data_IF_381633823283
#
_entry.id   IF_381633823283
#
_cell.length_a   1.000
_cell.length_b   1.000
_cell.length_c   1.000
_cell.angle_alpha   90.00
_cell.angle_beta   90.00
_cell.angle_gamma   90.00
#
_symmetry.space_group_name_H-M   'P 1'
#
loop_
_entity.id
_entity.type
_entity.pdbx_description
1 polymer ?
#
# COMPACT_ATOMS: atom_id res chain seq x y z
N UNK A 1 9.59 -27.53 -12.66
CA UNK A 1 9.31 -26.65 -11.51
C UNK A 1 9.54 -25.02 -11.71
N UNK A 2 8.92 -24.49 -12.60
CA UNK A 2 8.75 -22.81 -12.76
C UNK A 2 9.27 -22.14 -11.78
N UNK A 3 10.16 -21.21 -11.85
CA UNK A 3 10.14 -19.99 -10.80
C UNK A 3 8.45 -19.05 -10.95
N UNK A 4 7.55 -19.13 -10.26
CA UNK A 4 6.70 -17.92 -10.62
C UNK A 4 7.05 -16.73 -9.93
N UNK A 5 7.23 -15.81 -10.15
CA UNK A 5 7.92 -14.66 -10.15
C UNK A 5 6.76 -14.08 -8.71
N UNK A 6 7.34 -13.27 -7.51
CA UNK A 6 6.15 -12.92 -6.80
C UNK A 6 5.34 -11.78 -7.38
N UNK A 7 4.59 -11.67 -8.28
CA UNK A 7 4.87 -10.30 -8.63
C UNK A 7 3.25 -10.21 -9.44
N UNK A 8 2.51 -9.10 -9.34
CA UNK A 8 1.33 -9.11 -10.25
C UNK A 8 0.99 -9.34 -11.16
N UNK A 9 0.29 -10.17 -11.40
CA UNK A 9 0.35 -10.70 -12.99
C UNK A 9 -1.11 -10.15 -13.39
N UNK A 10 -0.80 -9.67 -14.75
CA UNK A 10 -1.89 -8.65 -15.50
C UNK A 10 -2.41 -9.99 -16.38
N UNK A 11 -3.94 -9.68 -16.13
CA UNK A 11 -4.83 -10.51 -17.25
C UNK A 11 -4.24 -12.26 -17.09
N UNK A 12 -3.60 -12.48 -15.76
CA UNK A 12 -3.46 -14.20 -16.00
C UNK A 12 -4.45 -14.76 -15.41
N UNK A 13 -5.51 -15.33 -16.14
CA UNK A 13 -6.46 -16.55 -15.31
C UNK A 13 -5.92 -17.44 -14.51
N UNK A 14 -4.35 -17.52 -14.42
CA UNK A 14 -3.77 -19.20 -13.72
C UNK A 14 -3.16 -18.29 -12.12
N UNK A 15 -3.42 -16.83 -12.21
CA UNK A 15 -3.09 -16.23 -11.09
C UNK A 15 -3.38 -17.02 -9.73
N UNK A 16 -2.81 -17.12 -8.74
CA UNK A 16 -3.94 -17.09 -7.68
C UNK A 16 -4.30 -15.53 -7.14
N UNK A 17 -5.32 -15.24 -6.20
CA UNK A 17 -5.95 -14.15 -5.34
C UNK A 17 -4.69 -13.17 -5.60
N UNK A 18 -3.90 -13.70 -4.58
CA UNK A 18 -3.16 -12.76 -4.03
C UNK A 18 -1.73 -12.30 -5.08
N UNK A 19 -1.73 -12.98 -6.55
CA UNK A 19 -0.88 -13.05 -7.37
C UNK A 19 -1.57 -11.91 -8.77
N UNK A 20 -2.55 -11.60 -8.26
CA UNK A 20 -3.64 -10.96 -9.62
C UNK A 20 -3.32 -9.24 -9.40
N UNK A 21 -2.93 -8.58 -10.42
CA UNK A 21 -2.87 -7.42 -10.18
C UNK A 21 -3.78 -6.21 -9.94
N UNK A 22 -5.12 -7.28 -10.38
CA UNK A 22 -6.30 -6.68 -10.53
C UNK A 22 -7.08 -6.31 -9.14
N UNK A 23 -6.48 -7.38 -8.27
CA UNK A 23 -6.95 -7.72 -6.88
C UNK A 23 -6.16 -6.88 -6.26
N UNK A 24 -4.92 -6.76 -6.39
CA UNK A 24 -3.98 -5.90 -5.33
C UNK A 24 -4.72 -4.55 -5.87
N UNK A 25 -4.43 -4.09 -6.76
CA UNK A 25 -4.82 -2.65 -7.35
C UNK A 25 -6.25 -2.35 -6.36
N UNK A 26 -7.48 -3.32 -6.57
CA UNK A 26 -8.35 -2.98 -6.12
C UNK A 26 -8.15 -2.89 -4.37
N UNK A 27 -7.87 -3.53 -3.55
CA UNK A 27 -7.30 -3.19 -2.17
C UNK A 27 -6.07 -1.95 -2.21
N UNK A 28 -5.29 -1.40 -3.25
CA UNK A 28 -4.71 -0.40 -3.46
C UNK A 28 -5.88 1.13 -3.52
N UNK A 29 -6.59 0.91 -4.24
CA UNK A 29 -7.64 2.09 -4.41
C UNK A 29 -8.39 2.25 -3.13
N UNK A 30 -9.31 1.02 -2.51
CA UNK A 30 -9.87 1.30 -1.34
C UNK A 30 -9.01 1.69 -0.17
N UNK A 31 -8.12 1.57 -0.31
CA UNK A 31 -7.09 2.58 0.36
C UNK A 31 -6.81 3.70 0.15
N UNK A 32 -6.70 4.23 -0.70
CA UNK A 32 -6.31 5.77 -1.14
C UNK A 32 -7.71 6.35 -0.90
N UNK A 33 -8.76 6.06 -1.56
CA UNK A 33 -10.46 6.34 -1.20
C UNK A 33 -10.30 6.82 0.20
N UNK A 34 -10.27 5.59 1.15
CA UNK A 34 -10.99 5.50 2.32
C UNK A 34 -10.16 6.41 3.40
N UNK A 35 -8.51 6.56 2.99
CA UNK A 35 -7.82 7.25 3.87
C UNK A 35 -7.53 8.54 3.77
N UNK A 36 -8.41 8.78 2.21
CA UNK A 36 -7.94 10.42 1.48
C UNK A 36 -6.98 10.82 1.22
N UNK A 37 -5.68 10.35 1.00
CA UNK A 37 -4.32 9.93 0.53
C UNK A 37 -4.39 9.53 -0.54
N UNK A 38 -2.69 10.51 -1.28
CA UNK A 38 -2.42 9.64 -1.78
C UNK A 38 -1.50 8.45 -2.16
N UNK A 39 -1.22 7.34 -3.26
CA UNK A 39 -1.11 6.05 -2.36
C UNK A 39 -0.05 5.75 -3.79
N UNK A 40 1.23 5.13 -3.31
CA UNK A 40 2.41 4.51 -4.46
C UNK A 40 1.93 2.82 -4.11
N UNK A 41 2.00 2.09 -4.97
CA UNK A 41 1.72 1.06 -5.41
C UNK A 41 2.69 0.95 -5.99
N UNK A 42 3.92 -0.29 -5.15
CA UNK A 42 5.42 -0.42 -5.81
C UNK A 42 5.30 -1.95 -5.96
N UNK A 43 4.93 -2.26 -7.43
CA UNK A 43 5.30 -3.80 -7.61
C UNK A 43 6.21 -4.16 -8.78
N UNK A 44 6.86 -5.28 -8.41
CA UNK A 44 7.38 -5.95 -9.92
C UNK A 44 6.78 -5.78 -10.69
N UNK A 45 6.61 -5.57 -11.82
CA UNK A 45 5.61 -5.40 -13.14
C UNK A 45 4.40 -5.26 -13.12
N UNK A 46 4.46 -3.75 -11.75
CA UNK A 46 3.10 -2.83 -12.13
C UNK A 46 3.91 -1.76 -11.10
N UNK A 47 3.95 -0.25 -11.81
CA UNK A 47 4.35 0.73 -10.50
C UNK A 47 3.08 1.67 -10.52
N UNK A 48 2.59 2.35 -9.83
CA UNK A 48 1.63 3.54 -10.30
C UNK A 48 2.17 4.15 -8.94
N UNK A 49 1.42 5.34 -9.22
CA UNK A 49 0.66 6.65 -8.30
C UNK A 49 -0.53 6.43 -8.56
N UNK A 50 -1.18 6.38 -7.02
CA UNK A 50 -2.63 6.92 -7.37
C UNK A 50 -3.04 8.33 -6.19
N UNK A 51 -3.96 8.56 -6.88
CA UNK A 51 -4.89 10.00 -6.20
C UNK A 51 -5.40 9.65 -4.86
N UNK A 52 -6.16 10.28 -4.13
CA UNK A 52 -6.85 10.05 -3.19
C UNK A 52 -8.43 9.74 -3.16
N UNK A 53 -8.75 9.77 -4.79
CA UNK A 53 -10.18 9.26 -5.21
C UNK A 53 -9.72 7.88 -5.88
N UNK A 54 -8.40 7.24 -6.06
CA UNK A 54 -8.35 6.13 -7.11
C UNK A 54 -7.70 6.01 -7.68
N UNK A 55 -8.07 7.23 -8.56
CA UNK A 55 -7.21 7.26 -9.61
C UNK A 55 -6.31 7.20 -10.45
N UNK A 56 -5.15 6.47 -10.94
CA UNK A 56 -3.70 6.57 -11.64
C UNK A 56 -3.47 7.97 -12.25
N UNK A 57 -2.59 8.77 -11.63
CA UNK A 57 -1.75 9.83 -11.91
C UNK A 57 -0.31 9.65 -12.60
N UNK A 58 0.19 8.11 -12.56
CA UNK A 58 0.80 7.78 -13.50
C UNK A 58 1.29 6.23 -13.33
N UNK A 59 1.41 5.33 -14.33
CA UNK A 59 1.53 3.95 -14.34
C UNK A 59 2.77 3.70 -14.98
N UNK A 60 3.20 2.54 -14.92
CA UNK A 60 4.54 1.73 -15.48
C UNK A 60 3.16 0.19 -15.74
N UNK A 61 3.20 -0.21 -17.03
CA UNK A 61 2.21 -1.00 -16.74
C UNK A 61 3.11 -1.90 -16.84
N UNK A 62 1.98 -3.43 -16.39
CA UNK A 62 2.94 -4.78 -15.79
C UNK A 62 4.02 -5.69 -17.26
N UNK A 63 3.24 -5.07 -18.68
CA UNK A 63 3.95 -5.60 -19.87
C UNK A 63 4.93 -4.37 -20.36
N UNK A 64 5.46 -3.74 -19.31
CA UNK A 64 6.61 -2.50 -19.64
C UNK A 64 8.15 -3.24 -18.63
N UNK A 65 9.02 -3.35 -19.56
CA UNK A 65 10.28 -3.69 -18.97
C UNK A 65 10.68 -2.88 -17.75
N UNK A 66 10.91 -3.27 -16.53
CA UNK A 66 11.93 -2.57 -15.57
C UNK A 66 13.47 -1.81 -16.32
N UNK A 67 14.02 -2.58 -17.12
CA UNK A 67 14.82 -2.21 -18.07
C UNK A 67 14.77 -0.85 -18.88
N UNK A 68 13.44 -1.04 -19.37
CA UNK A 68 13.47 0.80 -20.54
C UNK A 68 12.61 1.62 -19.45
N UNK A 69 11.88 0.87 -18.39
CA UNK A 69 11.39 2.17 -17.81
C UNK A 69 11.84 1.99 -16.06
N UNK A 70 12.61 2.72 -15.59
CA UNK A 70 13.47 2.05 -14.66
C UNK A 70 12.97 2.97 -13.29
N UNK A 71 12.28 3.74 -13.46
CA UNK A 71 12.27 5.05 -12.46
C UNK A 71 10.68 5.65 -12.95
N UNK A 72 9.37 5.53 -12.25
CA UNK A 72 8.20 6.15 -12.38
C UNK A 72 8.49 7.83 -11.02
N UNK A 73 7.81 8.44 -11.23
CA UNK A 73 8.11 9.78 -10.56
C UNK A 73 6.70 10.32 -10.66
N UNK A 74 6.26 11.68 -9.86
CA UNK A 74 5.13 11.95 -9.35
C UNK A 74 5.75 13.10 -8.47
N UNK A 75 5.07 14.24 -8.66
CA UNK A 75 5.19 15.24 -7.75
C UNK A 75 3.85 15.54 -7.15
N UNK A 76 3.44 15.68 -5.71
CA UNK A 76 2.96 15.85 -5.32
C UNK A 76 2.77 17.77 -4.45
N UNK A 77 1.24 18.30 -4.58
CA UNK A 77 1.58 19.57 -4.08
C UNK A 77 0.73 19.06 -2.76
N UNK A 78 2.05 19.55 -1.90
CA UNK A 78 1.43 19.39 -0.16
C UNK A 78 1.17 20.99 0.17
N UNK A 79 1.16 21.70 -0.14
CA UNK A 79 0.64 22.77 0.51
C UNK A 79 -0.50 23.04 1.53
N UNK A 80 -1.60 22.35 1.10
CA UNK A 80 -2.42 22.02 1.93
C UNK A 80 -2.35 20.70 3.17
N UNK A 81 -1.36 20.22 2.93
CA UNK A 81 -1.26 19.00 3.38
C UNK A 81 -0.82 19.37 5.23
N UNK A 82 -0.23 20.56 5.78
CA UNK A 82 -0.18 21.21 6.60
C UNK A 82 -1.21 21.98 7.58
N UNK A 83 -2.82 21.89 6.77
CA UNK A 83 -3.80 22.28 7.20
C UNK A 83 -4.58 21.14 7.80
N UNK A 84 -4.28 19.81 7.34
CA UNK A 84 -4.92 18.70 7.93
C UNK A 84 -4.48 18.57 9.04
N UNK A 85 -5.67 17.64 9.75
CA UNK A 85 -5.36 17.68 11.29
C UNK A 85 -4.76 15.88 11.14
N UNK A 86 -2.70 16.14 11.52
CA UNK A 86 -1.85 15.19 10.85
C UNK A 86 -2.21 13.85 11.19
N UNK A 87 -3.19 13.62 12.95
CA UNK A 87 -3.30 12.17 13.01
C UNK A 87 -5.02 12.71 13.54
N UNK A 88 -5.50 11.56 13.64
CA UNK A 88 -6.91 11.37 14.24
C UNK A 88 -6.18 10.53 14.98
N UNK A 89 -6.92 9.62 16.24
CA UNK A 89 -6.76 8.50 16.93
C UNK A 89 -8.09 7.75 16.50
N UNK A 90 -9.34 8.34 16.35
CA UNK A 90 -10.84 7.94 15.76
C UNK A 90 -10.42 7.54 14.35
N UNK A 91 -9.43 8.08 13.69
CA UNK A 91 -9.45 7.68 11.73
C UNK A 91 -9.27 6.00 12.03
N UNK A 92 -10.70 5.32 11.55
CA UNK A 92 -10.70 4.22 11.52
C UNK A 92 -9.69 3.53 10.32
N UNK A 93 -8.99 4.15 9.45
CA UNK A 93 -8.18 3.76 8.30
C UNK A 93 -7.19 3.50 8.73
N UNK A 94 -6.76 4.28 10.15
CA UNK A 94 -4.81 4.29 10.34
C UNK A 94 -5.15 2.76 11.52
N UNK A 95 -5.87 2.87 12.33
CA UNK A 95 -6.18 1.49 13.37
C UNK A 95 -6.60 0.51 13.49
N UNK A 96 -8.09 1.17 12.77
CA UNK A 96 -9.13 -0.21 12.22
C UNK A 96 -8.57 -0.74 11.15
N UNK A 97 -7.45 -0.58 10.37
CA UNK A 97 -7.10 -1.22 9.25
C UNK A 97 -6.50 -2.09 9.67
N UNK A 98 -5.35 -1.26 10.43
CA UNK A 98 -4.08 -2.37 11.33
C UNK A 98 -4.79 -3.13 12.20
N UNK A 99 -6.10 -3.03 12.29
CA UNK A 99 -7.14 -4.20 14.00
C UNK A 99 -7.59 -4.72 12.91
N UNK A 100 -8.37 -4.81 11.84
CA UNK A 100 -9.07 -5.48 10.53
C UNK A 100 -7.79 -6.41 10.36
N UNK A 101 -6.48 -6.05 9.79
CA UNK A 101 -5.11 -6.99 9.23
C UNK A 101 -5.01 -7.45 10.47
N UNK A 102 -4.76 -7.11 11.71
CA UNK A 102 -4.51 -8.45 13.10
C UNK A 102 -5.18 -9.25 13.42
N UNK A 103 -6.19 -8.91 12.69
CA UNK A 103 -7.85 -10.18 12.89
C UNK A 103 -8.29 -11.00 12.03
N UNK A 104 -7.54 -10.67 10.60
CA UNK A 104 -7.67 -11.70 9.36
C UNK A 104 -6.56 -12.37 9.35
N UNK A 105 -5.72 -12.37 9.97
CA UNK A 105 -4.65 -13.04 10.27
C UNK A 105 -5.19 -14.85 10.80
N UNK A 106 -4.55 -15.60 10.36
CA UNK A 106 -5.40 -16.90 10.91
C UNK A 106 -4.91 -17.42 11.88
N UNK A 107 -5.65 -18.19 12.89
CA UNK A 107 -5.84 -18.41 14.64
C UNK A 107 -4.10 -19.06 14.55
N UNK A 108 -3.52 -19.98 13.92
CA UNK A 108 -2.39 -20.39 14.32
C UNK A 108 -1.24 -19.76 13.98
N UNK A 109 -1.19 -18.34 13.67
CA UNK A 109 -0.01 -16.96 13.25
C UNK A 109 -0.38 -16.96 15.55
N UNK A 110 0.98 -16.86 15.50
CA UNK A 110 0.87 -16.57 16.83
C UNK A 110 0.56 -14.52 17.15
N UNK A 111 -0.08 -14.15 17.48
CA UNK A 111 -0.61 -12.99 18.08
C UNK A 111 0.10 -12.12 19.01
N UNK A 112 1.38 -12.65 19.54
CA UNK A 112 2.18 -12.09 20.66
C UNK A 112 3.07 -11.10 20.32
N UNK A 113 3.35 -9.95 20.74
CA UNK A 113 3.85 -8.97 20.69
C UNK A 113 5.55 -9.35 20.49
N UNK A 114 6.45 -9.59 20.00
CA UNK A 114 7.64 -10.02 19.78
C UNK A 114 8.58 -8.80 20.65
N UNK A 115 9.29 -9.83 21.27
CA UNK A 115 10.83 -9.11 21.85
C UNK A 115 11.94 -8.61 21.26
N UNK A 116 11.62 -8.58 19.87
CA UNK A 116 12.82 -8.04 18.77
C UNK A 116 12.30 -6.80 18.49
N UNK A 117 11.32 -6.22 18.69
CA UNK A 117 11.12 -4.48 18.30
C UNK A 117 11.04 -4.01 20.20
N UNK A 118 12.16 -3.94 20.27
CA UNK A 118 11.76 -2.77 21.31
C UNK A 118 10.94 -1.37 21.24
N UNK A 119 9.48 -1.16 21.30
CA UNK A 119 9.13 0.06 21.48
C UNK A 119 9.53 1.67 21.81
N UNK A 120 10.69 2.17 21.06
CA UNK A 120 10.98 3.41 20.99
C UNK A 120 9.99 4.74 21.46
N UNK A 121 10.02 4.77 22.76
CA UNK A 121 9.09 6.51 22.55
C UNK A 121 10.21 7.31 22.55
N UNK A 122 9.63 8.23 21.03
CA UNK A 122 10.05 9.16 20.94
C UNK A 122 8.93 10.38 21.75
N UNK A 123 9.20 10.88 22.21
CA UNK A 123 8.87 12.53 23.01
C UNK A 123 8.69 13.28 21.83
N UNK A 124 7.30 13.71 21.70
CA UNK A 124 6.75 14.97 20.94
C UNK A 124 6.70 16.29 21.47
N UNK A 125 7.39 16.43 23.03
CA UNK A 125 6.91 17.34 23.52
C UNK A 125 8.07 18.05 23.71
N UNK A 126 9.14 18.56 23.08
CA UNK A 126 10.07 19.98 23.85
C UNK A 126 10.12 20.95 21.97
N UNK A 127 9.18 21.41 21.38
CA UNK A 127 8.87 22.26 21.11
C UNK A 127 7.98 23.40 21.20
#
# INVERSE_FOLDING_TARGET
>A
MLHRKNTPDAADLQAEPFESLEINLAAARVYAVNGNAPLVFASVGSARFLDAQGLDLSVVEAKTSTEEQPLLYHSFNTSRLAETVPYTIDGEQSWGVLQQIYVSFPNYIPKVVGTFVQRRINPTSDL
#
